data_IF_635617171039
#
_entry.id   IF_635617171039
#
_cell.length_a   1.000
_cell.length_b   1.000
_cell.length_c   1.000
_cell.angle_alpha   90.00
_cell.angle_beta   90.00
_cell.angle_gamma   90.00
#
_symmetry.space_group_name_H-M   'P 1'
#
loop_
_entity.id
_entity.type
_entity.pdbx_description
1 polymer ?
#
# COMPACT_ATOMS: atom_id res chain seq x y z
N UNK A 1 21.64 -11.71 19.39
CA UNK A 1 20.50 -10.90 19.21
C UNK A 1 19.78 -11.46 18.15
N UNK A 2 18.84 -11.70 17.82
CA UNK A 2 18.21 -12.57 17.08
C UNK A 2 17.70 -11.27 16.12
N UNK A 3 18.05 -11.92 14.04
CA UNK A 3 18.09 -10.96 13.40
C UNK A 3 16.90 -11.31 12.27
N UNK A 4 16.18 -10.34 11.90
CA UNK A 4 14.73 -10.11 11.36
C UNK A 4 14.82 -9.64 10.28
N UNK A 5 14.96 -10.39 9.10
CA UNK A 5 14.57 -9.95 7.48
C UNK A 5 13.49 -9.62 7.04
N UNK A 6 13.17 -8.19 6.71
CA UNK A 6 11.70 -7.80 6.06
C UNK A 6 12.53 -7.52 4.75
N UNK A 7 11.96 -8.25 3.45
CA UNK A 7 11.78 -8.36 1.90
C UNK A 7 10.70 -7.60 1.97
N UNK A 8 10.94 -6.28 0.87
CA UNK A 8 9.33 -5.79 0.30
C UNK A 8 10.28 -5.43 -0.73
N UNK A 9 8.62 -5.53 -1.79
CA UNK A 9 9.20 -5.03 -3.31
C UNK A 9 8.05 -3.54 -3.65
N UNK A 10 8.11 -3.05 -4.37
CA UNK A 10 7.36 -2.31 -4.93
C UNK A 10 7.51 -0.52 -4.68
N UNK A 11 6.14 0.05 -4.01
CA UNK A 11 6.74 1.56 -3.97
C UNK A 11 6.84 1.72 -2.55
N UNK A 12 6.68 3.11 -2.41
CA UNK A 12 6.80 3.46 -1.00
C UNK A 12 5.89 2.85 0.25
N UNK A 13 4.78 3.30 -0.44
CA UNK A 13 2.95 2.44 0.25
C UNK A 13 3.45 0.91 0.66
N UNK A 14 4.82 0.01 0.07
CA UNK A 14 4.96 -1.45 0.44
C UNK A 14 5.98 -0.97 1.19
N UNK A 15 6.67 -0.40 0.92
CA UNK A 15 7.90 -0.12 2.33
C UNK A 15 7.63 0.60 3.30
N UNK A 16 7.24 1.38 3.56
CA UNK A 16 6.80 2.48 4.46
C UNK A 16 6.00 1.21 6.24
N UNK A 17 4.79 0.65 5.29
CA UNK A 17 4.53 -0.39 6.82
C UNK A 17 5.57 -1.15 7.23
N UNK A 18 6.12 -1.87 6.12
CA UNK A 18 7.28 -3.03 7.28
C UNK A 18 8.67 -2.32 8.26
N UNK A 19 8.93 -0.80 7.51
CA UNK A 19 9.60 -0.06 9.09
C UNK A 19 8.88 0.00 9.89
N UNK A 20 7.69 0.50 9.90
CA UNK A 20 6.32 0.46 10.78
C UNK A 20 6.76 -0.90 12.07
N UNK A 21 6.36 -1.72 11.67
CA UNK A 21 6.38 -2.85 12.04
C UNK A 21 7.66 -3.32 12.58
N UNK A 22 9.14 -3.04 11.53
CA UNK A 22 10.03 -2.85 11.93
C UNK A 22 10.56 -2.07 13.64
N UNK A 23 9.92 -0.62 13.23
CA UNK A 23 10.05 -0.17 14.45
C UNK A 23 9.84 -1.14 15.77
N UNK A 24 8.62 -1.64 15.65
CA UNK A 24 7.47 -2.09 16.98
C UNK A 24 8.70 -3.30 17.31
N UNK A 25 9.62 -3.94 16.62
CA UNK A 25 10.93 -5.14 16.66
C UNK A 25 11.58 -4.86 17.58
N UNK A 26 12.04 -3.41 16.74
CA UNK A 26 13.71 -2.85 17.40
C UNK A 26 13.36 -2.38 18.63
N UNK A 27 12.00 -2.03 19.50
CA UNK A 27 11.98 -1.69 20.65
C UNK A 27 11.69 -2.74 21.22
N UNK A 28 11.72 -3.82 20.86
CA UNK A 28 11.70 -4.61 21.64
C UNK A 28 13.15 -5.38 21.68
N UNK A 29 14.13 -5.28 21.14
CA UNK A 29 15.20 -5.54 21.09
C UNK A 29 15.70 -6.31 19.98
N UNK A 30 15.14 -6.62 18.91
CA UNK A 30 15.61 -7.35 17.50
C UNK A 30 16.27 -6.54 16.76
N UNK A 31 16.90 -7.01 15.98
CA UNK A 31 17.71 -6.40 14.84
C UNK A 31 16.95 -6.90 13.44
N UNK A 32 16.68 -5.50 12.73
CA UNK A 32 15.94 -5.42 11.42
C UNK A 32 16.78 -4.95 10.30
N UNK A 33 16.55 -5.89 9.51
CA UNK A 33 17.00 -5.57 8.27
C UNK A 33 16.24 -5.35 7.21
N UNK A 34 16.03 -4.15 6.35
CA UNK A 34 14.81 -4.09 5.18
C UNK A 34 15.31 -4.25 3.56
N UNK A 35 15.00 -4.87 3.25
CA UNK A 35 15.43 -4.65 1.65
C UNK A 35 14.30 -4.15 0.95
N UNK A 36 14.62 -3.13 0.23
CA UNK A 36 13.94 -2.45 -0.50
C UNK A 36 14.57 -2.13 -1.74
N UNK A 37 13.86 -1.12 -2.68
CA UNK A 37 14.14 -0.14 -3.57
C UNK A 37 15.55 0.45 -2.98
N UNK A 38 16.53 0.69 -3.95
CA UNK A 38 17.61 2.24 -3.74
C UNK A 38 16.80 2.90 -3.70
N UNK A 39 15.43 3.72 -4.33
CA UNK A 39 15.16 4.91 -4.00
C UNK A 39 15.16 5.28 -2.20
N UNK A 40 14.69 4.15 -1.35
CA UNK A 40 14.26 4.47 -0.08
C UNK A 40 15.40 4.21 0.79
N UNK A 41 16.65 3.88 0.49
CA UNK A 41 17.60 3.42 1.02
C UNK A 41 18.04 4.61 2.35
N UNK A 42 18.02 6.29 1.69
CA UNK A 42 18.08 6.62 2.89
C UNK A 42 16.73 6.84 3.70
N UNK A 43 15.87 7.08 3.57
CA UNK A 43 14.72 6.71 3.96
C UNK A 43 14.59 5.65 5.35
N UNK A 44 15.05 4.24 5.18
CA UNK A 44 15.32 3.10 5.81
C UNK A 44 16.60 3.50 6.75
N UNK A 45 17.92 4.10 5.88
CA UNK A 45 18.72 4.37 7.10
C UNK A 45 18.32 5.48 8.22
N UNK A 46 17.90 5.97 8.10
CA UNK A 46 17.25 7.18 8.51
C UNK A 46 16.74 6.95 10.05
N UNK A 47 15.94 6.25 9.81
CA UNK A 47 15.62 5.53 10.86
C UNK A 47 16.17 4.25 11.73
N UNK A 48 16.99 4.26 11.50
CA UNK A 48 18.32 3.25 12.01
C UNK A 48 18.10 1.70 12.12
N UNK A 49 17.68 1.44 10.79
CA UNK A 49 17.62 0.15 10.38
C UNK A 49 18.33 -0.18 9.09
N UNK A 50 18.90 -1.55 9.41
CA UNK A 50 19.77 -1.85 8.07
C UNK A 50 19.62 -2.17 6.95
N UNK A 51 20.19 -1.58 6.14
CA UNK A 51 19.26 -1.55 4.52
C UNK A 51 20.06 -2.73 3.35
N UNK A 52 19.21 -3.26 2.81
CA UNK A 52 19.63 -4.36 1.37
C UNK A 52 18.91 -4.22 0.15
N UNK A 53 19.67 -3.82 -0.79
CA UNK A 53 19.77 -2.99 -1.91
C UNK A 53 18.93 -3.66 -2.70
N UNK A 54 17.72 -3.55 -3.17
CA UNK A 54 17.25 -4.41 -4.75
C UNK A 54 17.23 -3.77 -5.85
N UNK A 55 18.10 -4.09 -6.67
CA UNK A 55 18.86 -3.31 -7.96
C UNK A 55 17.47 -3.81 -9.13
N UNK A 56 16.65 -2.27 -9.17
CA UNK A 56 15.62 -2.16 -10.31
C UNK A 56 14.41 -1.76 -9.77
N UNK A 57 14.43 -0.92 -9.64
CA UNK A 57 12.97 0.12 -9.55
C UNK A 57 11.98 -0.39 -10.13
N UNK A 58 10.63 -0.66 -9.37
CA UNK A 58 9.49 -0.97 -9.86
C UNK A 58 8.72 0.32 -10.24
N UNK A 59 9.10 1.39 -9.60
CA UNK A 59 8.88 2.63 -10.29
C UNK A 59 9.17 2.92 -11.02
N UNK A 60 10.54 2.71 -11.36
CA UNK A 60 10.93 3.50 -12.38
C UNK A 60 10.70 2.52 -13.94
N UNK A 61 10.49 1.34 -13.85
CA UNK A 61 9.11 0.51 -14.72
C UNK A 61 7.62 0.75 -14.72
N UNK A 62 7.09 1.59 -13.86
CA UNK A 62 6.05 2.19 -14.24
C UNK A 62 5.64 3.99 -14.39
N UNK A 63 6.84 4.41 -14.13
CA UNK A 63 7.54 5.73 -14.73
C UNK A 63 7.65 5.62 -16.24
N UNK A 64 8.32 4.33 -16.65
CA UNK A 64 8.90 4.45 -17.92
C UNK A 64 7.63 4.20 -18.78
N UNK A 65 6.38 4.19 -18.48
CA UNK A 65 5.08 3.50 -19.61
C UNK A 65 5.34 2.29 -20.01
N UNK A 66 6.36 1.27 -19.77
CA UNK A 66 6.82 0.06 -19.81
C UNK A 66 5.82 -0.56 -19.22
N UNK A 67 4.57 0.06 -18.54
CA UNK A 67 3.63 -0.59 -17.29
C UNK A 67 2.57 0.06 -17.38
N UNK A 68 2.46 1.18 -18.52
CA UNK A 68 1.32 1.95 -18.63
C UNK A 68 -0.11 1.04 -19.25
N UNK A 69 0.50 0.13 -20.27
CA UNK A 69 -0.42 -0.96 -20.82
C UNK A 69 -0.64 -1.90 -19.51
N UNK A 70 0.32 -2.06 -18.54
CA UNK A 70 -0.40 -3.34 -17.24
C UNK A 70 -1.24 -2.57 -16.20
N UNK A 71 -1.01 -1.37 -16.08
CA UNK A 71 -1.76 -0.62 -14.88
C UNK A 71 -2.83 -0.18 -15.51
N UNK A 72 -2.51 0.80 -16.55
CA UNK A 72 -4.12 1.40 -17.40
C UNK A 72 -4.94 -0.29 -18.05
N UNK A 73 -4.56 -1.27 -17.84
CA UNK A 73 -5.24 -2.38 -18.61
C UNK A 73 -6.52 -3.09 -17.40
N UNK A 74 -7.66 -2.33 -17.72
CA UNK A 74 -9.24 -2.87 -17.62
C UNK A 74 -8.87 -4.06 -17.42
N UNK A 75 -8.01 -4.91 -18.07
CA UNK A 75 -8.21 -6.24 -17.77
C UNK A 75 -7.21 -7.20 -17.64
N UNK A 76 -7.31 -7.92 -16.72
CA UNK A 76 -5.92 -8.32 -15.82
C UNK A 76 -4.82 -9.49 -17.39
N UNK A 77 -5.83 -9.86 -18.26
CA UNK A 77 -5.07 -10.70 -19.31
C UNK A 77 -3.57 -9.71 -19.81
N UNK A 78 -4.08 -8.59 -19.97
CA UNK A 78 -3.15 -7.76 -20.77
C UNK A 78 -1.48 -7.82 -19.68
N UNK A 79 -2.20 -7.07 -18.34
CA UNK A 79 -1.21 -7.27 -17.23
C UNK A 79 -0.13 -8.68 -17.34
N UNK A 80 -0.79 -9.69 -17.81
CA UNK A 80 -0.29 -10.89 -17.78
C UNK A 80 1.20 -11.08 -19.10
N UNK A 81 0.24 -10.18 -19.98
CA UNK A 81 1.11 -10.50 -21.31
C UNK A 81 2.57 -9.45 -21.67
N UNK A 82 2.13 -8.32 -20.87
CA UNK A 82 3.62 -7.37 -20.68
C UNK A 82 5.08 -8.21 -19.85
N UNK A 83 4.35 -9.47 -18.63
CA UNK A 83 5.52 -9.58 -18.22
C UNK A 83 6.22 -10.81 -19.26
N UNK A 84 5.82 -11.21 -20.38
CA UNK A 84 6.91 -11.69 -21.18
C UNK A 84 7.81 -10.84 -21.85
N UNK A 85 7.73 -9.43 -21.35
CA UNK A 85 9.13 -8.70 -22.25
C UNK A 85 10.40 -9.27 -21.59
N UNK A 86 11.14 -9.45 -22.29
CA UNK A 86 12.81 -10.34 -22.05
C UNK A 86 13.49 -9.34 -21.03
N UNK A 87 13.46 -8.08 -21.38
CA UNK A 87 14.04 -6.99 -20.55
C UNK A 87 13.47 -6.99 -19.32
N UNK A 88 12.35 -7.11 -19.03
CA UNK A 88 11.10 -6.53 -17.70
C UNK A 88 11.67 -8.24 -16.76
N UNK A 89 11.73 -9.31 -17.59
CA UNK A 89 11.74 -11.01 -16.73
C UNK A 89 13.49 -10.64 -16.23
N UNK A 90 14.05 -10.39 -16.70
CA UNK A 90 15.78 -10.07 -16.73
C UNK A 90 15.70 -9.24 -15.83
N UNK A 91 15.48 -7.83 -15.61
CA UNK A 91 15.25 -7.22 -14.00
C UNK A 91 14.20 -8.07 -13.36
N UNK A 92 13.25 -8.37 -13.09
CA UNK A 92 12.25 -9.33 -11.91
C UNK A 92 13.52 -10.74 -11.63
N UNK A 93 14.57 -11.06 -12.56
CA UNK A 93 15.10 -12.17 -12.25
C UNK A 93 16.33 -11.40 -11.33
N UNK A 94 17.03 -10.09 -11.63
CA UNK A 94 17.94 -9.65 -10.19
C UNK A 94 17.06 -9.88 -9.20
N UNK A 95 16.04 -8.99 -9.43
CA UNK A 95 15.35 -8.41 -8.06
C UNK A 95 15.10 -10.14 -7.55
N UNK A 96 14.92 -10.64 -7.77
CA UNK A 96 15.20 -12.47 -7.02
C UNK A 96 16.42 -12.85 -6.58
N UNK A 97 17.18 -12.21 -7.30
CA UNK A 97 18.87 -12.48 -6.37
C UNK A 97 18.81 -11.63 -5.25
N UNK A 98 18.86 -10.42 -5.57
CA UNK A 98 18.87 -9.58 -4.57
C UNK A 98 17.98 -10.04 -2.96
N UNK A 99 17.03 -10.06 -3.42
CA UNK A 99 16.14 -10.69 -2.59
C UNK A 99 16.51 -12.16 -1.58
N UNK A 100 17.14 -13.22 -2.48
CA UNK A 100 17.45 -14.16 -1.61
C UNK A 100 18.67 -13.80 -1.00
N UNK A 101 19.40 -13.06 -1.59
CA UNK A 101 21.08 -12.02 -0.60
C UNK A 101 20.42 -11.71 0.51
N UNK A 102 19.43 -10.87 0.75
CA UNK A 102 18.59 -10.29 1.47
C UNK A 102 18.69 -11.19 2.57
N UNK A 103 17.87 -12.31 2.75
CA UNK A 103 17.79 -13.51 3.58
C UNK A 103 18.89 -13.94 4.39
N UNK A 104 20.21 -13.57 3.65
CA UNK A 104 21.28 -14.39 4.14
C UNK A 104 21.33 -13.95 5.82
N UNK A 105 21.63 -14.77 6.82
CA UNK A 105 22.14 -14.44 8.03
C UNK A 105 20.90 -14.03 8.92
N UNK A 106 20.00 -14.59 8.35
CA UNK A 106 18.19 -14.16 9.67
C UNK A 106 18.28 -14.73 10.04
N UNK A 107 17.56 -14.63 11.16
CA UNK A 107 16.86 -16.20 12.10
C UNK A 107 15.40 -16.15 11.84
N UNK A 108 14.90 -15.34 11.12
CA UNK A 108 13.13 -15.05 10.38
C UNK A 108 13.19 -14.20 9.50
N UNK A 109 12.26 -14.73 8.16
CA UNK A 109 12.64 -14.05 7.47
C UNK A 109 10.80 -13.54 7.04
N UNK A 110 10.59 -11.93 7.00
CA UNK A 110 9.05 -11.33 6.87
C UNK A 110 9.01 -11.16 5.50
N UNK A 111 8.39 -11.30 5.17
CA UNK A 111 8.07 -10.72 3.39
C UNK A 111 6.68 -10.70 2.87
N UNK A 112 6.97 -9.67 2.00
CA UNK A 112 5.38 -9.16 1.17
C UNK A 112 5.15 -10.15 0.00
N UNK A 113 4.24 -10.51 0.02
CA UNK A 113 3.65 -11.46 -1.04
C UNK A 113 4.60 -11.62 -2.45
N UNK A 114 5.26 -10.29 -3.22
CA UNK A 114 5.70 -10.39 -4.86
C UNK A 114 7.24 -11.00 -4.23
N UNK A 115 7.60 -11.09 -2.65
CA UNK A 115 9.23 -11.40 -2.40
C UNK A 115 8.76 -13.18 -2.02
N UNK A 116 8.12 -13.95 -2.84
CA UNK A 116 7.90 -14.88 -2.46
C UNK A 116 8.81 -16.02 -2.58
N UNK A 117 10.51 -15.64 -2.73
CA UNK A 117 11.40 -16.35 -2.26
C UNK A 117 12.17 -16.23 -1.12
N UNK A 118 11.06 -15.11 -0.37
CA UNK A 118 11.53 -15.61 1.24
C UNK A 118 11.26 -17.11 1.45
N UNK A 119 10.06 -17.62 1.50
CA UNK A 119 9.68 -18.41 2.14
C UNK A 119 10.64 -19.97 1.34
N UNK A 120 10.68 -19.96 0.66
CA UNK A 120 11.63 -20.77 -0.35
C UNK A 120 13.40 -20.57 0.46
N UNK A 121 13.59 -19.41 0.89
CA UNK A 121 14.95 -19.29 1.46
C UNK A 121 14.74 -19.98 2.96
N UNK A 122 14.03 -19.67 3.47
CA UNK A 122 13.71 -19.98 4.93
C UNK A 122 13.61 -21.49 4.99
N UNK A 123 12.93 -21.80 4.30
CA UNK A 123 12.84 -23.22 4.54
C UNK A 123 14.04 -23.99 3.87
N UNK A 124 14.70 -23.57 3.07
CA UNK A 124 16.01 -23.76 2.92
C UNK A 124 17.33 -23.71 4.08
N UNK A 125 17.30 -22.93 4.52
CA UNK A 125 17.46 -22.24 5.94
C UNK A 125 17.20 -22.95 6.93
N UNK A 126 15.87 -23.34 7.38
CA UNK A 126 15.40 -23.81 8.72
C UNK A 126 15.30 -22.85 9.59
N UNK A 127 13.84 -21.77 9.01
CA UNK A 127 13.91 -20.98 9.76
C UNK A 127 12.23 -20.14 9.51
N UNK A 128 11.72 -19.88 10.69
CA UNK A 128 10.41 -19.35 10.53
C UNK A 128 10.28 -18.41 9.08
N UNK A 129 9.30 -17.83 8.58
CA UNK A 129 8.74 -17.44 7.45
C UNK A 129 7.20 -16.45 8.12
N UNK A 130 6.65 -15.49 7.77
CA UNK A 130 5.91 -14.82 7.91
C UNK A 130 5.46 -14.24 6.94
N UNK A 131 4.33 -14.20 5.67
CA UNK A 131 3.83 -13.48 4.74
C UNK A 131 3.41 -12.31 5.55
N UNK A 132 3.68 -11.39 5.00
CA UNK A 132 3.19 -9.70 5.62
C UNK A 132 2.58 -9.17 4.32
N UNK A 133 1.06 -9.47 4.22
CA UNK A 133 0.59 -8.50 3.01
C UNK A 133 -0.22 -7.43 3.56
N UNK A 134 -0.09 -6.37 2.98
CA UNK A 134 -0.74 -5.03 2.62
C UNK A 134 -1.82 -5.08 3.05
N UNK A 135 -2.53 -5.95 2.22
CA UNK A 135 -3.93 -6.29 1.95
C UNK A 135 -4.51 -7.71 2.43
N UNK A 136 -5.89 -7.57 2.58
CA UNK A 136 -6.62 -8.88 2.71
C UNK A 136 -6.24 -9.93 1.47
N UNK A 137 -5.80 -11.07 1.63
CA UNK A 137 -5.48 -11.27 0.04
C UNK A 137 -6.14 -13.26 0.46
N UNK A 138 -6.38 -13.54 1.56
CA UNK A 138 -6.50 -14.67 2.59
C UNK A 138 -7.91 -15.13 2.18
N UNK A 139 -8.07 -16.30 1.29
CA UNK A 139 -9.50 -16.52 0.89
C UNK A 139 -10.71 -16.41 2.37
N UNK A 140 -11.78 -15.67 1.82
CA UNK A 140 -13.02 -15.96 2.83
C UNK A 140 -14.14 -15.69 2.13
N UNK A 141 -15.29 -16.07 2.63
CA UNK A 141 -16.61 -16.07 1.85
C UNK A 141 -17.42 -14.53 2.47
N UNK A 142 -16.68 -13.80 3.11
CA UNK A 142 -17.33 -12.20 3.58
C UNK A 142 -17.25 -11.04 2.75
N UNK A 143 -16.26 -11.48 1.52
CA UNK A 143 -16.28 -10.09 1.01
C UNK A 143 -14.78 -10.77 -0.47
N UNK A 144 -15.02 -10.74 -1.52
CA UNK A 144 -14.04 -10.52 -2.27
C UNK A 144 -13.10 -10.02 -2.46
N UNK A 145 -11.33 -10.83 -3.21
CA UNK A 145 -10.57 -10.56 -3.54
C UNK A 145 -10.45 -8.75 -3.83
N UNK A 146 -9.83 -8.12 -3.87
CA UNK A 146 -9.53 -6.75 -4.05
C UNK A 146 -9.53 -6.48 -4.95
N UNK A 147 -9.31 -6.75 -6.31
CA UNK A 147 -9.33 -6.98 -7.57
C UNK A 147 -10.55 -7.10 -8.15
N UNK A 148 -11.75 -7.99 -7.54
CA UNK A 148 -12.87 -8.26 -7.93
C UNK A 148 -13.62 -7.50 -6.70
N UNK A 149 -13.34 -6.25 -6.26
CA UNK A 149 -14.42 -5.82 -5.42
C UNK A 149 -15.23 -4.71 -5.51
N UNK A 150 -14.74 -4.30 -6.86
CA UNK A 150 -15.99 -2.98 -7.60
C UNK A 150 -16.46 -3.89 -8.77
N UNK A 151 -16.24 -5.16 -8.64
CA UNK A 151 -17.54 -6.12 -9.48
C UNK A 151 -18.47 -6.48 -8.95
N UNK A 152 -19.77 -6.96 -9.75
CA UNK A 152 -20.62 -7.28 -9.35
C UNK A 152 -20.64 -8.71 -8.18
N UNK A 153 -21.43 -8.94 -7.58
CA UNK A 153 -21.17 -9.92 -6.69
C UNK A 153 -21.99 -10.93 -6.80
N UNK A 154 -21.49 -11.90 -7.03
CA UNK A 154 -22.08 -13.15 -6.74
C UNK A 154 -22.48 -14.46 -5.51
N UNK A 155 -22.19 -13.39 -4.06
CA UNK A 155 -22.06 -14.27 -2.82
C UNK A 155 -21.25 -14.98 -2.15
N UNK A 156 -21.32 -15.65 -1.61
CA UNK A 156 -20.22 -15.75 -0.49
C UNK A 156 -19.49 -17.20 -1.22
N UNK A 157 -19.98 -17.68 -2.16
CA UNK A 157 -19.18 -19.19 -2.76
C UNK A 157 -18.33 -18.25 -3.65
N UNK A 158 -18.91 -17.46 -5.11
CA UNK A 158 -17.70 -16.38 -5.46
C UNK A 158 -17.06 -15.15 -4.97
N UNK A 159 -17.04 -14.88 -4.00
CA UNK A 159 -16.14 -13.99 -2.87
C UNK A 159 -15.18 -15.17 -2.52
N UNK A 160 -15.19 -16.53 -2.20
CA UNK A 160 -14.04 -17.23 -1.23
C UNK A 160 -13.25 -17.73 -3.29
N UNK A 161 -13.94 -17.91 -4.28
CA UNK A 161 -13.27 -18.13 -5.39
C UNK A 161 -12.89 -17.06 -6.20
N UNK A 162 -12.73 -15.85 -5.83
CA UNK A 162 -11.83 -14.74 -6.36
C UNK A 162 -11.16 -14.73 -5.76
N UNK A 163 -10.87 -15.11 -4.09
CA UNK A 163 -9.34 -15.00 -3.53
C UNK A 163 -8.65 -16.13 -4.17
N UNK A 164 -9.14 -17.64 -4.27
CA UNK A 164 -8.15 -18.53 -4.94
C UNK A 164 -7.86 -18.03 -6.35
N UNK A 165 -8.36 -17.60 -7.03
CA UNK A 165 -8.17 -16.73 -8.58
C UNK A 165 -6.91 -16.03 -8.45
N UNK A 166 -6.95 -14.66 -7.55
CA UNK A 166 -6.29 -14.04 -7.62
C UNK A 166 -4.69 -14.31 -6.66
N UNK A 167 -4.67 -15.57 -5.50
CA UNK A 167 -3.40 -15.75 -5.09
C UNK A 167 -2.62 -16.93 -6.59
N UNK A 168 -3.74 -17.48 -6.92
CA UNK A 168 -3.34 -18.06 -8.41
C UNK A 168 -2.96 -17.36 -9.60
N UNK A 169 -3.27 -16.64 -9.94
CA UNK A 169 -2.62 -15.57 -10.97
C UNK A 169 -1.61 -14.67 -10.29
N UNK A 170 -1.44 -14.15 -8.98
CA UNK A 170 -0.42 -13.55 -8.30
C UNK A 170 0.94 -14.28 -8.35
N UNK A 171 0.69 -15.54 -7.60
CA UNK A 171 1.54 -16.59 -7.76
C UNK A 171 1.89 -16.80 -9.49
N UNK A 172 1.53 -17.30 -10.47
CA UNK A 172 1.91 -17.05 -11.57
C UNK A 172 3.26 -16.11 -12.26
N UNK A 173 2.58 -15.17 -11.85
CA UNK A 173 3.15 -13.83 -12.19
C UNK A 173 4.84 -13.96 -11.24
N UNK A 174 4.76 -14.06 -9.94
CA UNK A 174 6.03 -14.24 -9.28
C UNK A 174 6.64 -15.57 -9.56
N UNK A 175 6.45 -16.02 -9.64
CA UNK A 175 6.96 -17.89 -9.74
C UNK A 175 7.33 -18.27 -11.41
N UNK A 176 7.63 -17.37 -12.37
CA UNK A 176 8.27 -17.51 -13.14
C UNK A 176 9.82 -17.02 -12.77
N UNK A 177 9.99 -15.53 -12.83
CA UNK A 177 11.27 -15.17 -12.30
C UNK A 177 11.85 -15.55 -11.19
N UNK A 178 11.28 -16.73 -9.84
CA UNK A 178 11.64 -16.82 -9.24
C UNK A 178 12.47 -18.12 -9.76
N UNK A 179 11.61 -18.97 -10.04
CA UNK A 179 12.54 -20.37 -10.79
C UNK A 179 13.37 -20.17 -11.88
N UNK A 180 13.23 -18.70 -12.95
CA UNK A 180 14.40 -18.85 -13.76
C UNK A 180 15.96 -18.43 -13.24
N UNK A 181 15.48 -17.55 -11.67
CA UNK A 181 17.06 -17.36 -10.73
C UNK A 181 17.05 -18.53 -10.24
N UNK A 182 15.96 -19.16 -9.28
CA UNK A 182 16.56 -20.24 -8.51
C UNK A 182 17.62 -21.65 -9.56
N UNK A 183 17.14 -21.72 -10.64
CA UNK A 183 17.77 -22.35 -11.67
C UNK A 183 18.87 -22.51 -12.04
N UNK A 184 18.82 -21.15 -13.04
CA UNK A 184 20.38 -20.41 -12.51
C UNK A 184 21.76 -20.61 -11.72
N UNK A 185 21.17 -20.65 -10.31
CA UNK A 185 22.15 -20.33 -9.28
C UNK A 185 22.47 -21.82 -8.72
N UNK A 186 21.49 -23.12 -8.71
CA UNK A 186 20.93 -24.19 -8.12
C UNK A 186 21.31 -25.09 -8.94
N UNK A 187 21.03 -25.08 -10.48
CA UNK A 187 21.22 -26.00 -11.38
C UNK A 187 19.27 -26.21 -11.25
N UNK A 188 18.78 -26.70 -10.66
CA UNK A 188 17.43 -27.51 -10.27
C UNK A 188 16.59 -26.07 -9.75
N UNK A 189 14.90 -26.43 -9.95
CA UNK A 189 14.15 -25.61 -9.30
C UNK A 189 14.25 -25.74 -7.54
N UNK A 190 13.47 -24.80 -6.66
CA UNK A 190 13.29 -25.56 -5.89
C UNK A 190 12.52 -25.81 -5.02
N UNK A 191 13.02 -27.20 -4.18
CA UNK A 191 11.84 -28.39 -3.70
C UNK A 191 10.55 -27.99 -3.13
N UNK A 192 9.85 -28.77 -3.93
CA UNK A 192 8.20 -28.45 -3.91
C UNK A 192 7.72 -26.98 -3.93
N UNK A 193 8.13 -26.97 -5.11
CA UNK A 193 7.88 -25.49 -5.98
C UNK A 193 7.00 -25.44 -6.20
N UNK A 194 5.59 -24.91 -5.45
CA UNK A 194 3.80 -24.39 -5.61
C UNK A 194 4.02 -23.52 -4.74
N UNK A 195 2.56 -22.92 -4.78
CA UNK A 195 2.42 -21.62 -4.57
C UNK A 195 2.35 -21.86 -2.92
N UNK A 196 3.60 -20.69 -2.18
CA UNK A 196 3.44 -20.58 -0.43
C UNK A 196 2.53 -20.09 0.05
N UNK A 197 1.47 -19.34 -0.59
CA UNK A 197 0.72 -18.45 0.55
C UNK A 197 -0.52 -19.51 1.14
N UNK A 198 -1.22 -20.85 0.66
CA UNK A 198 -1.61 -21.32 1.33
C UNK A 198 -0.98 -22.04 2.31
N UNK A 199 0.56 -22.28 2.19
CA UNK A 199 1.38 -23.06 3.24
C UNK A 199 1.48 -21.74 4.25
N UNK A 200 1.42 -20.45 4.03
CA UNK A 200 1.68 -19.56 5.18
C UNK A 200 0.29 -19.12 5.90
N UNK A 201 0.16 -20.04 6.83
CA UNK A 201 -1.26 -20.48 7.68
C UNK A 201 -1.27 -20.92 8.65
N UNK A 202 -0.20 -21.66 9.23
CA UNK A 202 0.22 -22.26 10.14
C UNK A 202 1.06 -21.31 11.42
N UNK A 203 1.49 -22.21 12.53
CA UNK A 203 1.93 -21.63 13.29
C UNK A 203 3.49 -21.86 13.28
N UNK A 204 4.42 -21.86 12.77
CA UNK A 204 5.40 -21.83 11.98
C UNK A 204 5.50 -20.68 11.23
N UNK A 205 4.59 -20.53 10.35
CA UNK A 205 4.78 -19.79 9.67
C UNK A 205 3.02 -19.22 9.20
N UNK A 206 2.70 -17.72 10.45
CA UNK A 206 1.55 -17.26 10.17
C UNK A 206 2.09 -16.24 8.62
N UNK A 207 0.04 -15.62 8.58
CA UNK A 207 0.45 -14.74 7.47
C UNK A 207 -0.11 -13.40 8.45
N UNK A 208 0.57 -12.34 8.34
CA UNK A 208 0.01 -11.11 8.75
C UNK A 208 -0.06 -9.91 8.14
N UNK A 209 -1.57 -9.15 8.35
CA UNK A 209 -2.14 -8.26 7.28
C UNK A 209 -2.27 -7.22 7.81
N UNK A 210 -1.50 -5.79 7.42
CA UNK A 210 -1.68 -4.82 7.58
C UNK A 210 -2.81 -4.14 6.91
N UNK A 211 -4.18 -4.56 7.43
CA UNK A 211 -5.17 -3.57 7.35
C UNK A 211 -6.25 -3.48 8.40
N UNK A 212 -7.23 -2.54 8.65
CA UNK A 212 -8.11 -2.67 9.53
C UNK A 212 -9.10 -2.94 9.83
N UNK A 213 -9.10 -3.81 10.93
CA UNK A 213 -10.78 -5.15 10.90
C UNK A 213 -11.75 -3.98 10.88
N UNK A 214 -11.23 -2.37 11.32
CA UNK A 214 -12.43 -1.17 11.18
C UNK A 214 -12.82 -1.36 9.71
N UNK A 215 -11.95 -1.79 8.79
CA UNK A 215 -12.13 -1.86 6.95
C UNK A 215 -13.00 -3.09 6.49
N UNK A 216 -11.90 -3.94 6.83
CA UNK A 216 -12.06 -5.09 6.56
C UNK A 216 -12.16 -6.30 7.17
N UNK A 217 -13.53 -6.72 7.74
CA UNK A 217 -13.52 -7.36 9.02
C UNK A 217 -13.23 -9.17 8.86
N UNK A 218 -12.42 -9.11 10.45
CA UNK A 218 -11.48 -10.00 10.27
C UNK A 218 -12.56 -11.70 9.71
N UNK A 219 -12.10 -12.40 9.64
CA UNK A 219 -13.40 -13.68 8.82
C UNK A 219 -12.97 -14.50 9.65
N UNK A 220 -14.31 -15.13 10.02
CA UNK A 220 -14.33 -16.73 10.75
C UNK A 220 -13.90 -17.62 9.52
N UNK A 221 -13.51 -17.54 8.67
CA UNK A 221 -13.31 -18.31 7.52
C UNK A 221 -11.67 -18.74 7.97
N UNK A 222 -11.19 -17.88 8.27
CA UNK A 222 -9.57 -17.70 8.10
C UNK A 222 -8.91 -18.68 8.75
N UNK A 223 -7.80 -19.36 9.14
CA UNK A 223 -7.29 -20.17 10.00
C UNK A 223 -6.48 -19.35 11.23
N UNK A 224 -6.67 -19.82 12.38
CA UNK A 224 -6.26 -19.55 13.37
C UNK A 224 -4.72 -18.58 13.25
N UNK A 225 -4.08 -18.82 12.44
CA UNK A 225 -2.73 -18.14 12.12
C UNK A 225 -2.73 -17.00 10.92
N UNK A 226 -3.97 -16.74 10.78
CA UNK A 226 -4.10 -15.38 9.65
C UNK A 226 -4.84 -14.46 11.01
N UNK A 227 -3.96 -13.22 10.92
CA UNK A 227 -4.16 -12.24 11.78
C UNK A 227 -3.96 -10.53 10.80
N UNK A 228 -4.80 -10.15 11.20
CA UNK A 228 -4.78 -9.00 10.80
C UNK A 228 -5.61 -7.98 12.17
N UNK A 229 -5.17 -7.06 12.48
CA UNK A 229 -5.06 -6.14 13.87
C UNK A 229 -4.77 -4.66 13.61
N UNK A 230 -4.56 -3.90 12.38
CA UNK A 230 -4.74 -2.53 11.83
C UNK A 230 -3.91 -2.75 10.73
N UNK A 231 -3.96 -1.36 10.55
CA UNK A 231 -2.48 -1.15 9.39
C UNK A 231 -1.18 -0.54 10.70
N UNK A 232 -0.66 -1.18 9.62
CA UNK A 232 0.96 -0.50 10.27
C UNK A 232 1.33 0.81 9.89
N UNK A 233 1.06 1.72 10.43
CA UNK A 233 1.33 3.27 10.49
C UNK A 233 2.70 3.55 11.12
N UNK A 234 3.37 4.00 10.45
CA UNK A 234 4.70 5.38 11.01
C UNK A 234 3.92 6.66 11.78
N UNK A 235 4.32 6.32 13.09
CA UNK A 235 3.71 7.25 13.68
C UNK A 235 5.11 8.57 13.29
N UNK A 236 4.88 9.95 12.97
CA UNK A 236 5.50 11.02 12.04
C UNK A 236 6.78 10.90 13.41
N UNK A 237 8.09 10.95 13.30
CA UNK A 237 8.99 12.19 13.94
C UNK A 237 8.75 13.00 14.48
N UNK A 238 8.18 13.53 15.40
CA UNK A 238 7.45 14.88 15.92
C UNK A 238 8.65 15.60 15.74
N UNK A 239 9.57 15.76 14.14
CA UNK A 239 10.39 16.56 13.53
C UNK A 239 10.18 17.38 12.67
N UNK A 240 9.00 16.92 12.05
CA UNK A 240 8.80 17.12 10.77
C UNK A 240 7.83 19.22 11.34
N UNK A 241 8.89 20.27 10.84
CA UNK A 241 8.51 20.96 10.77
C UNK A 241 7.94 22.00 9.35
N UNK A 242 6.08 22.33 9.56
CA UNK A 242 6.45 22.89 8.22
C UNK A 242 6.92 24.80 7.66
N UNK A 243 7.08 24.68 6.44
CA UNK A 243 7.35 26.29 6.12
C UNK A 243 6.22 27.28 6.85
N UNK A 244 6.85 28.14 7.14
CA UNK A 244 5.73 29.59 7.28
C UNK A 244 4.74 29.91 6.36
N UNK A 245 4.85 29.70 5.46
CA UNK A 245 3.71 29.95 3.68
C UNK A 245 2.72 28.75 4.66
N UNK A 246 3.27 27.36 4.77
CA UNK A 246 2.42 26.35 4.93
C UNK A 246 1.36 26.58 5.94
N UNK A 247 2.26 27.04 7.15
CA UNK A 247 1.56 27.71 8.33
C UNK A 247 0.06 28.45 8.21
N UNK A 248 0.85 29.87 7.71
CA UNK A 248 0.10 30.62 7.56
C UNK A 248 -0.96 30.62 6.95
N UNK A 249 -1.12 29.61 5.77
CA UNK A 249 -2.29 29.24 4.54
C UNK A 249 -3.25 28.21 5.59
N UNK A 250 -2.71 27.59 6.62
CA UNK A 250 -3.82 26.58 7.04
C UNK A 250 -4.46 27.71 8.03
N UNK A 251 -4.19 28.86 8.69
CA UNK A 251 -4.53 29.75 9.84
C UNK A 251 -5.18 30.45 9.01
N UNK A 252 -5.21 30.98 8.04
CA UNK A 252 -5.89 31.99 7.35
C UNK A 252 -7.28 31.81 6.90
N UNK A 253 -7.98 30.65 7.37
CA UNK A 253 -9.56 30.45 7.19
C UNK A 253 -9.94 29.12 7.44
N UNK A 254 -10.66 28.10 6.85
CA UNK A 254 -11.24 26.81 6.85
C UNK A 254 -10.45 25.76 6.35
N UNK A 255 -10.64 24.99 7.07
CA UNK A 255 -9.66 23.48 6.60
C UNK A 255 -9.83 23.62 5.54
N UNK A 256 -8.96 23.50 4.50
CA UNK A 256 -9.16 23.17 3.24
C UNK A 256 -8.93 21.71 2.63
N UNK A 257 -9.45 21.26 1.09
CA UNK A 257 -9.04 20.35 0.47
C UNK A 257 -8.07 20.17 0.10
N UNK A 258 -7.12 18.42 0.62
CA UNK A 258 -6.36 17.65 0.34
C UNK A 258 -6.45 17.93 -1.09
N UNK A 259 -5.34 17.76 -2.20
CA UNK A 259 -5.75 16.83 -3.76
C UNK A 259 -4.36 16.41 -4.20
N UNK A 260 -3.88 15.27 -4.42
CA UNK A 260 -2.78 14.48 -4.45
C UNK A 260 -3.05 13.19 -4.87
N UNK A 261 -2.35 13.07 -6.26
CA UNK A 261 -2.52 11.80 -6.74
C UNK A 261 -1.45 10.72 -7.32
N UNK A 262 -0.46 11.17 -6.41
CA UNK A 262 0.60 10.36 -6.11
C UNK A 262 1.29 10.26 -7.13
N UNK A 263 2.47 9.26 -7.05
CA UNK A 263 2.80 8.56 -8.68
C UNK A 263 2.53 8.18 -9.39
N UNK A 264 1.26 7.50 -9.89
CA UNK A 264 0.27 7.17 -10.98
C UNK A 264 -0.19 8.49 -11.64
N UNK A 265 -0.10 9.78 -10.97
CA UNK A 265 -0.46 10.82 -11.55
C UNK A 265 -0.25 10.80 -13.53
N UNK A 266 -1.44 11.06 -13.81
CA UNK A 266 -1.02 11.63 -15.34
C UNK A 266 0.15 12.71 -16.02
N UNK A 267 1.52 12.23 -15.68
CA UNK A 267 2.41 13.35 -16.62
C UNK A 267 2.30 14.01 -17.40
N UNK A 268 1.51 12.98 -18.37
CA UNK A 268 1.18 14.40 -19.89
C UNK A 268 0.33 14.81 -19.63
N UNK A 269 -0.83 14.88 -19.13
CA UNK A 269 -1.81 15.51 -18.75
C UNK A 269 -2.15 16.69 -17.85
N UNK A 270 -0.88 16.45 -16.88
CA UNK A 270 -0.74 17.66 -15.76
C UNK A 270 -1.32 18.99 -15.88
N UNK A 271 -1.15 19.58 -16.43
CA UNK A 271 -1.26 20.74 -16.67
C UNK A 271 -3.28 21.20 -16.78
N UNK A 272 -4.06 20.09 -17.64
CA UNK A 272 -5.46 19.89 -17.98
C UNK A 272 -6.02 19.60 -16.15
N UNK A 273 -5.41 18.45 -15.54
CA UNK A 273 -5.55 18.05 -13.97
C UNK A 273 -5.80 19.37 -13.10
N UNK A 274 -4.40 19.77 -13.44
CA UNK A 274 -4.26 21.04 -12.50
C UNK A 274 -5.74 22.26 -12.13
N UNK A 275 -5.60 22.47 -13.84
CA UNK A 275 -7.05 23.19 -14.36
C UNK A 275 -7.61 22.85 -13.74
N UNK A 276 -8.08 21.37 -13.60
CA UNK A 276 -9.83 20.72 -13.30
C UNK A 276 -9.80 20.91 -12.31
N UNK A 277 -8.96 20.60 -11.44
CA UNK A 277 -9.01 20.24 -9.22
C UNK A 277 -8.70 21.89 -9.22
N UNK A 278 -8.27 23.34 -9.62
CA UNK A 278 -8.70 24.19 -9.40
C UNK A 278 -10.25 24.98 -9.80
N UNK A 279 -10.45 24.40 -10.72
CA UNK A 279 -11.89 24.96 -11.32
C UNK A 279 -12.74 24.10 -10.25
N UNK A 280 -12.68 22.54 -9.87
CA UNK A 280 -13.39 22.16 -8.73
C UNK A 280 -13.47 22.69 -7.89
N UNK A 281 -12.36 22.87 -7.03
CA UNK A 281 -12.27 23.69 -5.66
C UNK A 281 -12.82 24.79 -5.79
N UNK A 282 -12.79 26.04 -7.11
CA UNK A 282 -13.37 27.32 -6.97
C UNK A 282 -15.27 27.22 -6.79
N UNK A 283 -15.67 25.69 -7.60
CA UNK A 283 -17.06 25.47 -7.99
C UNK A 283 -17.66 25.23 -6.56
N UNK A 284 -17.00 24.40 -5.50
CA UNK A 284 -17.07 23.87 -4.14
C UNK A 284 -17.27 24.84 -3.33
N UNK A 285 -16.57 26.26 -3.56
CA UNK A 285 -15.95 27.99 -2.99
C UNK A 285 -15.20 26.70 -1.83
N UNK A 286 -14.06 26.22 -1.73
CA UNK A 286 -13.50 25.44 -0.95
C UNK A 286 -11.99 25.67 -1.29
N UNK A 287 -11.47 26.13 -0.30
CA UNK A 287 -9.47 26.43 -0.38
C UNK A 287 -8.90 25.02 -0.64
N UNK A 288 -7.97 25.14 -1.17
CA UNK A 288 -7.05 23.77 -1.76
C UNK A 288 -5.75 23.95 -1.50
N UNK A 289 -5.14 22.25 -0.75
CA UNK A 289 -3.76 22.38 -0.95
C UNK A 289 -3.12 20.98 -2.27
N UNK A 290 -2.50 21.47 -2.75
CA UNK A 290 -2.44 20.56 -4.22
C UNK A 290 -0.90 20.37 -4.33
N UNK A 291 -0.93 18.50 -4.01
CA UNK A 291 0.43 18.07 -3.72
C UNK A 291 0.82 17.74 -5.77
N UNK A 292 2.30 18.39 -5.85
CA UNK A 292 2.77 18.44 -6.89
C UNK A 292 3.90 16.98 -6.92
N UNK A 293 4.08 16.42 -5.52
CA UNK A 293 5.04 15.31 -5.79
C UNK A 293 4.12 14.47 -6.46
N UNK A 294 5.35 13.74 -7.27
CA UNK A 294 4.75 12.33 -8.05
C UNK A 294 4.14 12.53 -9.36
N UNK A 295 2.93 13.40 -8.73
CA UNK A 295 1.35 13.45 -9.71
C UNK A 295 1.98 14.18 -11.14
N UNK A 296 3.08 14.97 -11.12
CA UNK A 296 3.45 16.08 -12.29
C UNK A 296 2.13 17.68 -12.19
N UNK A 297 1.22 16.99 -11.30
CA UNK A 297 0.66 18.96 -11.51
C UNK A 297 1.23 19.97 -11.02
N UNK A 298 1.56 20.84 -11.56
CA UNK A 298 2.31 21.84 -11.65
C UNK A 298 1.60 22.68 -11.25
N UNK A 299 2.59 24.05 -10.58
CA UNK A 299 2.60 25.14 -10.00
C UNK A 299 1.48 26.38 -11.76
N UNK A 300 0.42 26.89 -11.04
CA UNK A 300 -0.05 27.69 -12.26
C UNK A 300 0.26 29.21 -11.77
N UNK A 301 0.84 30.16 -13.24
CA UNK A 301 0.83 31.05 -12.90
C UNK A 301 -0.15 32.03 -12.43
N UNK A 302 -1.43 31.72 -12.86
CA UNK A 302 -2.31 32.28 -11.59
C UNK A 302 -2.59 31.36 -10.57
N UNK A 303 -2.05 32.12 -9.39
CA UNK A 303 -2.11 31.68 -8.03
C UNK A 303 -3.09 32.45 -7.18
N UNK A 304 -4.38 31.77 -7.00
CA UNK A 304 -5.46 31.99 -6.51
C UNK A 304 -5.28 31.90 -4.80
N UNK A 305 -5.65 33.09 -4.58
CA UNK A 305 -4.83 33.28 -2.69
C UNK A 305 -5.49 31.62 -1.45
N UNK A 306 -6.28 31.47 -2.65
CA UNK A 306 -6.98 30.03 -2.12
C UNK A 306 -6.68 28.83 -2.17
N UNK A 307 -5.50 28.53 -2.68
CA UNK A 307 -5.16 27.93 -3.25
C UNK A 307 -3.23 27.19 -3.25
N UNK A 308 -2.83 26.40 -2.23
CA UNK A 308 -1.43 26.58 -1.99
C UNK A 308 -0.91 24.73 -2.39
N UNK A 309 0.52 25.21 -3.17
CA UNK A 309 0.65 24.01 -3.83
C UNK A 309 2.11 23.55 -2.58
N UNK A 310 2.38 22.00 -2.32
CA UNK A 310 2.80 21.69 -1.68
C UNK A 310 4.04 20.50 -2.26
N UNK A 311 4.50 20.20 -1.64
CA UNK A 311 5.58 18.64 -2.14
C UNK A 311 5.98 18.34 -0.82
N UNK A 312 6.03 16.73 -0.74
CA UNK A 312 6.62 15.93 0.09
C UNK A 312 6.18 15.92 1.74
N UNK A 313 4.63 16.35 1.82
CA UNK A 313 4.60 16.92 3.22
C UNK A 313 4.11 15.21 3.88
N UNK A 314 4.08 14.74 4.75
CA UNK A 314 3.84 14.03 5.55
C UNK A 314 2.41 13.92 5.76
N UNK A 315 1.68 12.75 5.44
CA UNK A 315 -0.25 12.78 5.28
C UNK A 315 -0.78 12.63 6.82
N UNK A 316 0.23 11.77 8.01
CA UNK A 316 -0.07 11.62 9.15
C UNK A 316 -0.41 13.21 9.87
N UNK A 317 0.73 14.13 9.53
CA UNK A 317 0.59 15.58 10.03
C UNK A 317 -0.03 16.20 9.05
N UNK A 318 -0.66 16.48 8.00
CA UNK A 318 -1.27 16.95 7.17
C UNK A 318 -2.89 16.74 7.43
N UNK A 319 -2.88 15.74 6.70
CA UNK A 319 -4.60 14.72 6.41
C UNK A 319 -5.51 15.32 8.28
N UNK A 320 -4.92 15.44 9.39
CA UNK A 320 -5.94 15.85 10.11
C UNK A 320 -6.42 17.14 9.81
N UNK A 321 -5.87 18.43 9.57
CA UNK A 321 -5.96 19.86 9.31
C UNK A 321 -6.83 19.44 7.92
N UNK A 322 -7.18 18.79 7.05
CA UNK A 322 -8.07 19.02 5.90
C UNK A 322 -9.58 18.75 5.85
N UNK A 323 -10.27 19.45 5.30
CA UNK A 323 -11.66 19.15 5.81
C UNK A 323 -12.03 17.97 4.76
N UNK A 324 -11.47 17.71 3.39
CA UNK A 324 -11.56 16.42 2.52
C UNK A 324 -10.14 15.74 2.20
N UNK A 325 -9.75 14.76 1.63
CA UNK A 325 -9.05 14.28 1.01
C UNK A 325 -9.00 13.71 -0.32
N UNK A 326 -9.07 14.29 -1.18
CA UNK A 326 -9.04 13.78 -3.18
C UNK A 326 -7.30 12.94 -3.07
N UNK A 327 -7.47 11.18 -3.52
CA UNK A 327 -6.25 10.82 -4.13
C UNK A 327 -7.11 9.87 -4.65
N UNK A 328 -5.96 8.93 -5.21
CA UNK A 328 -6.02 7.98 -6.35
C UNK A 328 -6.41 6.84 -5.67
N UNK A 329 -6.29 6.45 -4.40
CA UNK A 329 -7.01 5.27 -3.74
C UNK A 329 -5.92 3.88 -3.53
N UNK A 330 -4.52 4.55 -3.65
CA UNK A 330 -3.84 3.79 -3.14
C UNK A 330 -3.89 3.35 -1.49
N UNK A 331 -3.76 1.88 -1.13
CA UNK A 331 -3.67 1.45 0.56
C UNK A 331 -3.36 2.59 1.37
N UNK A 332 -1.79 2.86 1.28
CA UNK A 332 -1.59 3.42 2.39
C UNK A 332 -1.72 4.92 2.59
N UNK A 333 -2.35 5.69 1.32
CA UNK A 333 -3.11 6.94 1.19
C UNK A 333 -4.59 6.88 1.82
N UNK A 334 -4.92 5.96 1.62
CA UNK A 334 -6.26 5.53 2.17
C UNK A 334 -6.39 5.42 3.72
N UNK A 335 -5.52 4.71 3.86
CA UNK A 335 -5.36 4.10 5.21
C UNK A 335 -5.05 5.03 5.89
N UNK A 336 -4.34 5.90 6.10
CA UNK A 336 -4.15 7.75 6.52
C UNK A 336 -5.31 8.62 6.03
N UNK A 337 -5.70 8.85 5.62
CA UNK A 337 -7.15 9.77 5.38
C UNK A 337 -8.23 9.35 6.54
N UNK A 338 -8.04 7.81 6.58
CA UNK A 338 -8.87 7.11 7.38
C UNK A 338 -9.01 7.33 8.67
N UNK A 339 -7.22 6.87 8.98
CA UNK A 339 -6.95 6.98 10.37
C UNK A 339 -6.94 8.69 10.90
N UNK A 340 -6.94 9.56 10.06
CA UNK A 340 -7.23 11.06 10.10
C UNK A 340 -8.30 11.58 10.71
N UNK A 341 -9.31 10.70 10.36
CA UNK A 341 -10.93 10.64 10.30
C UNK A 341 -11.29 11.68 9.13
N UNK A 342 -10.41 12.22 8.34
CA UNK A 342 -11.39 13.05 7.41
C UNK A 342 -11.78 11.98 6.02
N UNK A 343 -13.05 12.90 5.70
CA UNK A 343 -13.56 12.01 4.31
C UNK A 343 -12.89 11.73 3.44
N UNK A 344 -12.79 11.13 2.29
CA UNK A 344 -12.04 10.98 1.17
C UNK A 344 -12.88 10.39 -0.07
N UNK A 345 -12.11 11.22 -1.01
CA UNK A 345 -13.07 11.08 -2.22
C UNK A 345 -11.71 10.40 -3.44
N UNK A 346 -12.00 9.03 -3.92
CA UNK A 346 -11.37 8.65 -4.51
C UNK A 346 -11.29 8.78 -6.07
N UNK A 347 -9.94 8.97 -6.72
CA UNK A 347 -10.27 9.22 -8.10
C UNK A 347 -9.36 7.66 -8.59
N UNK A 348 -9.83 7.00 -8.93
CA UNK A 348 -8.88 5.67 -9.39
C UNK A 348 -8.55 5.54 -10.29
N UNK A 349 -7.52 5.14 -11.17
CA UNK A 349 -6.65 5.04 -12.15
C UNK A 349 -6.62 3.95 -12.95
N UNK A 350 -6.59 2.43 -11.88
CA UNK A 350 -6.39 1.41 -11.67
C UNK A 350 -6.53 -0.02 -10.48
N UNK A 351 -6.53 -1.16 -10.83
CA UNK A 351 -6.02 -2.11 -9.62
C UNK A 351 -6.72 -1.92 -8.72
N UNK A 352 -6.20 -2.27 -7.62
CA UNK A 352 -7.07 -2.27 -6.41
C UNK A 352 -7.63 -0.90 -5.80
N UNK A 353 -7.26 0.26 -6.67
CA UNK A 353 -7.91 1.91 -6.52
C UNK A 353 -9.38 1.89 -6.32
N UNK A 354 -9.94 1.30 -7.14
CA UNK A 354 -11.28 1.06 -7.70
C UNK A 354 -12.21 0.46 -6.07
N UNK A 355 -11.39 -0.38 -5.88
CA UNK A 355 -11.61 -1.63 -4.21
C UNK A 355 -11.82 -0.86 -3.10
N UNK A 356 -11.03 0.07 -2.75
CA UNK A 356 -10.81 1.48 -2.26
C UNK A 356 -11.59 2.43 -2.06
N UNK A 357 -11.92 3.03 -3.14
CA UNK A 357 -13.48 3.57 -3.49
C UNK A 357 -14.65 3.68 -2.90
N UNK A 358 -15.02 2.09 -3.35
CA UNK A 358 -16.18 1.27 -3.69
C UNK A 358 -16.22 1.18 -1.54
N UNK A 359 -15.02 0.87 -1.30
CA UNK A 359 -15.26 0.43 0.43
C UNK A 359 -15.47 1.92 1.17
N UNK A 360 -14.99 2.97 0.71
CA UNK A 360 -14.79 4.13 1.75
C UNK A 360 -16.47 4.88 0.85
N UNK A 361 -16.86 4.47 0.11
CA UNK A 361 -18.25 5.30 -0.12
C UNK A 361 -19.18 3.71 0.79
N UNK A 362 -18.96 2.56 0.83
CA UNK A 362 -19.83 1.72 1.86
C UNK A 362 -19.56 1.64 3.08
N UNK A 363 -18.44 2.71 3.75
CA UNK A 363 -18.51 2.78 4.88
C UNK A 363 -18.83 4.01 5.53
N UNK A 364 -19.32 4.81 4.60
CA UNK A 364 -20.29 6.09 4.42
C UNK A 364 -19.30 7.36 5.06
N UNK A 365 -17.96 6.90 4.66
CA UNK A 365 -16.22 7.94 4.95
C UNK A 365 -16.23 8.61 3.98
N UNK A 366 -16.94 8.77 2.93
CA UNK A 366 -16.51 9.44 1.69
C UNK A 366 -17.88 9.33 0.62
N UNK A 367 -17.26 10.02 -0.76
CA UNK A 367 -18.22 10.27 -1.84
C UNK A 367 -18.05 8.45 -2.64
N UNK A 368 -18.79 8.57 -3.54
CA UNK A 368 -18.28 7.69 -4.70
C UNK A 368 -17.14 7.87 -5.76
N UNK A 369 -16.60 7.31 -5.64
CA UNK A 369 -15.61 6.88 -6.67
C UNK A 369 -15.51 8.07 -7.76
N UNK A 370 -14.80 8.28 -8.33
CA UNK A 370 -15.13 9.37 -9.17
C UNK A 370 -13.57 8.31 -10.84
N UNK A 371 -13.72 7.48 -11.43
CA UNK A 371 -12.91 6.89 -12.41
C UNK A 371 -12.29 8.09 -12.81
N UNK A 372 -10.75 7.79 -13.61
CA UNK A 372 -9.94 9.35 -13.99
C UNK A 372 -10.32 9.45 -15.01
N UNK A 373 -10.73 8.62 -16.17
CA UNK A 373 -11.69 8.98 -17.08
C UNK A 373 -12.93 9.95 -17.32
N UNK A 374 -13.42 9.71 -16.17
CA UNK A 374 -15.18 10.69 -16.17
C UNK A 374 -14.49 11.28 -15.31
N UNK A 375 -13.36 12.20 -14.83
CA UNK A 375 -13.06 13.24 -14.01
C UNK A 375 -13.09 14.28 -14.45
N UNK A 376 -14.36 15.10 -13.92
CA UNK A 376 -14.62 16.57 -14.09
C UNK A 376 -14.55 17.17 -13.33
N UNK A 377 -14.13 18.90 -13.57
CA UNK A 377 -14.58 19.55 -12.54
C UNK A 377 -15.58 19.70 -11.80
N UNK A 378 -16.92 19.83 -12.28
CA UNK A 378 -18.00 19.46 -12.14
C UNK A 378 -18.22 18.29 -10.63
N UNK A 379 -18.19 17.13 -11.40
CA UNK A 379 -18.40 15.83 -10.80
C UNK A 379 -17.36 15.62 -9.32
N UNK A 380 -16.02 16.56 -9.65
CA UNK A 380 -15.42 16.69 -8.76
C UNK A 380 -15.61 17.10 -7.46
N UNK A 381 -16.07 18.71 -8.06
CA UNK A 381 -16.91 19.51 -6.88
C UNK A 381 -18.04 19.40 -6.54
N UNK A 382 -18.98 18.21 -6.66
CA UNK A 382 -19.81 17.73 -5.95
C UNK A 382 -19.70 16.81 -5.26
N UNK A 383 -18.48 16.19 -5.58
CA UNK A 383 -17.98 15.09 -4.29
C UNK A 383 -17.43 15.70 -3.52
N UNK A 384 -16.66 16.78 -3.51
CA UNK A 384 -16.16 17.73 -2.16
C UNK A 384 -17.10 18.25 -1.20
N UNK A 385 -18.50 18.70 -1.93
CA UNK A 385 -19.66 19.61 -1.26
C UNK A 385 -20.25 18.33 -0.87
N UNK A 386 -20.65 17.06 -1.02
CA UNK A 386 -21.05 16.01 -0.72
C UNK A 386 -20.05 15.47 0.69
N UNK A 387 -18.76 15.69 0.56
CA UNK A 387 -18.34 15.00 2.11
C UNK A 387 -18.38 16.22 3.06
N UNK A 388 -18.90 17.36 2.90
CA UNK A 388 -19.18 18.19 4.12
C UNK A 388 -20.57 17.94 4.95
N UNK A 389 -21.20 17.31 3.88
CA UNK A 389 -22.22 16.66 4.92
C UNK A 389 -22.21 16.43 6.12
N UNK A 390 -22.78 16.32 7.11
CA UNK A 390 -21.99 16.12 8.89
C UNK A 390 -22.30 14.75 9.15
N UNK A 391 -23.24 13.61 8.49
CA UNK A 391 -23.02 12.59 8.69
C UNK A 391 -21.91 11.81 8.09
N UNK A 392 -21.59 12.32 6.95
CA UNK A 392 -20.38 12.04 5.94
C UNK A 392 -18.71 11.82 7.30
N UNK A 393 -19.16 13.04 7.48
CA UNK A 393 -17.45 13.83 8.12
C UNK A 393 -17.88 13.27 9.81
N UNK A 394 -19.14 12.88 10.84
CA UNK A 394 -18.78 12.18 11.61
C UNK A 394 -18.37 10.97 11.64
N UNK A 395 -18.92 9.97 10.57
CA UNK A 395 -18.62 8.64 10.22
C UNK A 395 -17.55 8.33 9.90
N UNK A 396 -16.51 9.53 9.11
CA UNK A 396 -15.35 9.28 8.99
C UNK A 396 -14.62 9.53 10.17
N UNK A 397 -15.22 10.44 11.07
CA UNK A 397 -13.96 10.59 12.40
C UNK A 397 -14.16 9.91 13.11
N UNK A 398 -15.65 8.88 13.15
CA UNK A 398 -15.69 7.95 14.36
C UNK A 398 -14.75 6.30 14.13
N UNK A 399 -14.93 6.73 12.48
CA UNK A 399 -13.84 5.29 11.85
C UNK A 399 -12.59 5.36 11.70
N UNK A 400 -11.87 6.60 12.03
CA UNK A 400 -10.86 7.28 12.33
C UNK A 400 -10.36 7.03 13.82
N UNK A 401 -11.44 7.25 15.00
CA UNK A 401 -11.09 6.79 16.24
C UNK A 401 -10.37 5.52 16.43
N UNK A 402 -11.52 4.60 15.92
CA UNK A 402 -11.12 3.11 16.06
C UNK A 402 -10.11 2.55 15.52
N UNK A 403 -10.16 3.22 14.25
CA UNK A 403 -8.01 2.77 13.47
C UNK A 403 -6.98 2.89 14.66
N UNK A 404 -7.32 4.24 14.71
CA UNK A 404 -6.21 4.61 16.10
C UNK A 404 -6.30 3.61 17.32
N UNK A 405 -7.35 3.22 17.70
CA UNK A 405 -6.97 2.47 18.68
C UNK A 405 -6.56 0.48 18.25
N UNK A 406 -6.60 0.93 17.37
CA UNK A 406 -6.09 -1.00 16.74
C UNK A 406 -4.78 -1.42 16.92
N UNK A 407 -4.11 -0.46 17.18
CA UNK A 407 -2.30 -0.66 17.18
C UNK A 407 -1.89 -2.13 16.38
N UNK A 408 -1.91 -1.77 15.51
CA UNK A 408 -1.70 -3.06 14.32
C UNK A 408 -0.13 -3.35 13.77
N UNK A 409 1.03 -2.62 14.05
CA UNK A 409 2.00 -2.73 13.77
C UNK A 409 2.63 -3.30 15.61
N UNK A 410 2.17 -2.96 16.51
CA UNK A 410 2.77 -4.01 17.57
C UNK A 410 1.93 -5.15 17.71
N UNK A 411 1.01 -5.33 17.66
CA UNK A 411 -0.11 -6.77 18.08
C UNK A 411 0.72 -7.59 16.74
N UNK A 412 0.94 -6.98 15.59
CA UNK A 412 1.96 -7.76 14.05
C UNK A 412 3.40 -8.51 14.54
N UNK A 413 3.67 -7.37 15.40
CA UNK A 413 4.93 -7.75 15.71
C UNK A 413 4.81 -8.80 16.85
N UNK A 414 4.37 -8.64 17.86
CA UNK A 414 3.63 -9.99 18.88
C UNK A 414 3.87 -10.99 17.96
N UNK A 415 3.20 -11.29 16.98
CA UNK A 415 2.90 -12.56 16.13
C UNK A 415 4.07 -13.41 15.49
N UNK A 416 5.27 -12.08 15.35
CA UNK A 416 6.41 -12.32 14.89
C UNK A 416 6.90 -13.12 15.97
N UNK A 417 7.51 -12.33 17.17
CA UNK A 417 7.83 -12.76 18.29
C UNK A 417 7.87 -14.10 18.62
N UNK A 418 6.34 -14.95 19.00
CA UNK A 418 5.30 -15.65 19.16
C UNK A 418 6.11 -16.51 18.69
N UNK A 419 6.04 -16.02 17.30
CA UNK A 419 6.57 -17.36 16.03
C UNK A 419 8.02 -17.55 16.36
N UNK A 420 9.00 -17.19 16.56
CA UNK A 420 10.43 -17.41 16.95
C UNK A 420 10.25 -18.13 17.90
N UNK A 421 10.32 -17.86 19.40
CA UNK A 421 9.60 -18.53 20.02
C UNK A 421 9.24 -20.07 20.14
N UNK A 422 8.12 -20.09 19.74
CA UNK A 422 8.07 -21.52 19.20
C UNK A 422 8.85 -22.43 17.99
N UNK A 423 9.38 -21.53 17.46
CA UNK A 423 9.96 -22.37 16.34
C UNK A 423 11.65 -22.78 16.83
N UNK A 424 12.06 -21.83 17.90
CA UNK A 424 13.40 -22.31 18.87
C UNK A 424 13.24 -23.25 19.98
N UNK A 425 11.89 -23.28 20.50
CA UNK A 425 12.17 -24.68 21.00
C UNK A 425 11.20 -25.97 20.69
N UNK A 426 11.72 -26.28 19.35
CA UNK A 426 11.76 -27.69 18.58
C UNK A 426 12.90 -27.92 17.63
#
# INVERSE_FOLDING_TARGET
MIHINMLTTGTRGDTQPFMALGLELKKKGYRVRIAASEAYQDFIESYGFEYAMLRGDVSKIIESGAADDAINADNPLKFFSSLKNEKMMGMMVNIQKDLHKACKGADAIVYHPGAAIGYFAAKEMNIPSILASPFPMTPTKDYPALIFYDRPRFGKIYNKLTHHIFEWGFWKVVSGPLKKYWVQQYGEGPNDFSCPYPKQRTAANPTIISSSPTVFSVSKDWPEHVHSYGNWFMDSDHSYQPEEKLERFLKAGEPPVYIGFGSVGDKKNAGETTALVIKALKLAGKRGIINTGGSGMNQTEEIAEDILFVKDIPHEWLFPKMSAVVHHGGAGTTAEGLRAGVPSIIVPYGNDQFAWGRKIHELGAGAKAIPRKELTAEKLSAAISYTQVNEIRSKAQEIGKQIRAEKGAEKAAQVIINTLETFGNK
#
